data_IF_184276134600
#
_entry.id   IF_184276134600
#
_cell.length_a   1.000
_cell.length_b   1.000
_cell.length_c   1.000
_cell.angle_alpha   90.00
_cell.angle_beta   90.00
_cell.angle_gamma   90.00
#
_symmetry.space_group_name_H-M   'P 1'
#
loop_
_entity.id
_entity.type
_entity.pdbx_description
1 polymer ?
#
# COMPACT_ATOMS: atom_id res chain seq x y z
N UNK A 1 -19.68 23.24 -16.50
CA UNK A 1 -19.64 22.13 -16.32
C UNK A 1 -19.94 21.51 -17.25
N UNK A 2 -19.34 20.88 -18.31
CA UNK A 2 -20.78 19.94 -19.08
C UNK A 2 -20.96 18.82 -18.46
N UNK A 3 -22.14 18.36 -18.27
CA UNK A 3 -22.40 16.90 -17.63
C UNK A 3 -21.68 15.91 -18.54
N UNK A 4 -21.74 14.78 -18.11
CA UNK A 4 -21.14 13.58 -19.11
C UNK A 4 -22.72 13.22 -19.75
N UNK A 5 -22.46 13.26 -21.16
CA UNK A 5 -23.88 12.33 -22.05
C UNK A 5 -24.09 11.39 -21.32
N UNK A 6 -25.69 10.57 -21.54
CA UNK A 6 -25.94 9.29 -21.62
C UNK A 6 -24.93 8.32 -22.20
N UNK A 7 -24.60 8.74 -23.76
CA UNK A 7 -23.68 7.52 -24.52
C UNK A 7 -22.07 8.06 -23.93
N UNK A 8 -21.49 8.88 -23.01
CA UNK A 8 -20.29 8.50 -22.31
C UNK A 8 -20.81 7.53 -21.00
N UNK A 9 -21.36 7.98 -20.26
CA UNK A 9 -21.71 7.13 -19.16
C UNK A 9 -21.82 5.55 -19.72
N UNK A 10 -22.05 5.37 -20.36
CA UNK A 10 -22.54 4.02 -21.18
C UNK A 10 -21.14 3.65 -21.58
N UNK A 11 -20.84 3.94 -22.61
CA UNK A 11 -19.38 3.64 -22.90
C UNK A 11 -18.24 3.54 -21.86
N UNK A 12 -18.14 4.19 -20.59
CA UNK A 12 -17.55 3.85 -19.79
C UNK A 12 -17.96 2.86 -18.75
N UNK A 13 -19.63 2.45 -18.31
CA UNK A 13 -19.59 1.25 -18.02
C UNK A 13 -19.48 0.24 -18.84
N UNK A 14 -20.05 0.02 -19.88
CA UNK A 14 -19.17 -0.70 -21.14
C UNK A 14 -18.01 -1.39 -21.26
N UNK A 15 -16.96 -0.37 -21.21
CA UNK A 15 -15.37 -0.40 -20.96
C UNK A 15 -15.11 -1.06 -19.77
N UNK A 16 -15.99 -0.63 -18.46
CA UNK A 16 -15.31 -1.37 -17.15
C UNK A 16 -15.49 -2.57 -16.70
N UNK A 17 -17.06 -2.82 -17.58
CA UNK A 17 -17.64 -4.14 -17.35
C UNK A 17 -16.76 -5.27 -18.69
N UNK A 18 -16.27 -4.90 -19.55
CA UNK A 18 -15.45 -5.51 -20.71
C UNK A 18 -14.46 -5.79 -19.81
N UNK A 19 -13.78 -4.93 -18.98
CA UNK A 19 -12.42 -5.28 -18.51
C UNK A 19 -12.70 -6.07 -16.97
N UNK A 20 -13.89 -6.14 -16.03
CA UNK A 20 -14.42 -6.73 -15.68
C UNK A 20 -13.96 -8.40 -16.04
N UNK A 21 -15.00 -8.59 -16.81
CA UNK A 21 -15.50 -9.86 -16.98
C UNK A 21 -14.54 -10.54 -17.84
N UNK A 22 -13.90 -9.46 -19.34
CA UNK A 22 -13.07 -10.47 -20.07
C UNK A 22 -11.78 -10.49 -19.54
N UNK A 23 -11.14 -9.42 -18.71
CA UNK A 23 -9.51 -9.39 -18.48
C UNK A 23 -9.54 -10.32 -16.42
N UNK A 24 -10.24 -9.21 -15.80
CA UNK A 24 -10.07 -9.26 -13.97
C UNK A 24 -10.36 -10.94 -14.24
N UNK A 25 -11.55 -11.29 -14.37
CA UNK A 25 -12.41 -12.68 -13.98
C UNK A 25 -11.93 -13.85 -14.95
N UNK A 26 -11.68 -13.68 -16.13
CA UNK A 26 -11.85 -14.30 -16.99
C UNK A 26 -10.00 -14.97 -16.99
N UNK A 27 -9.58 -13.84 -17.32
CA UNK A 27 -7.67 -14.31 -17.23
C UNK A 27 -7.25 -14.05 -16.55
N UNK A 28 -7.49 -13.31 -15.56
CA UNK A 28 -6.56 -12.82 -14.39
C UNK A 28 -6.74 -13.73 -12.96
N UNK A 29 -8.08 -13.55 -12.98
CA UNK A 29 -8.43 -14.40 -11.80
C UNK A 29 -8.79 -15.71 -11.64
N UNK A 30 -9.42 -16.24 -13.41
CA UNK A 30 -10.16 -17.47 -13.53
C UNK A 30 -11.45 -17.44 -12.59
N UNK A 31 -11.96 -16.46 -12.04
CA UNK A 31 -13.14 -16.56 -11.06
C UNK A 31 -13.78 -15.28 -11.07
N UNK A 32 -14.71 -15.28 -10.44
CA UNK A 32 -15.32 -13.76 -9.91
C UNK A 32 -14.68 -13.20 -8.99
N UNK A 33 -14.87 -12.13 -8.91
CA UNK A 33 -13.75 -10.81 -8.21
C UNK A 33 -14.60 -11.24 -6.38
N UNK A 34 -15.91 -11.49 -6.54
CA UNK A 34 -17.01 -11.65 -5.15
C UNK A 34 -16.17 -13.32 -4.45
N UNK A 35 -15.82 -14.31 -5.22
CA UNK A 35 -15.37 -15.75 -4.97
C UNK A 35 -13.70 -15.17 -4.49
N UNK A 36 -13.00 -14.65 -5.05
CA UNK A 36 -11.54 -13.74 -4.63
C UNK A 36 -11.20 -13.15 -3.46
N UNK A 37 -12.45 -12.25 -3.42
CA UNK A 37 -12.71 -11.64 -2.28
C UNK A 37 -13.39 -12.48 -0.71
N UNK A 38 -13.52 -13.57 -1.16
CA UNK A 38 -14.05 -14.37 0.00
C UNK A 38 -12.76 -14.71 0.79
N UNK A 39 -11.91 -14.90 0.06
CA UNK A 39 -9.94 -15.16 0.90
C UNK A 39 -10.26 -14.40 1.84
N UNK A 40 -9.50 -15.18 2.82
CA UNK A 40 -9.07 -14.03 4.07
C UNK A 40 -7.45 -14.16 4.86
N UNK A 41 -6.93 -15.63 4.03
CA UNK A 41 -5.72 -15.75 4.88
C UNK A 41 -4.66 -16.20 3.62
N UNK A 42 -3.90 -16.17 3.64
CA UNK A 42 -2.98 -16.94 2.50
C UNK A 42 -3.23 -18.13 2.58
N UNK A 43 -3.43 -18.96 3.13
CA UNK A 43 -3.57 -20.26 3.64
C UNK A 43 -5.26 -20.63 2.79
N UNK A 44 -6.13 -19.89 2.77
CA UNK A 44 -7.24 -19.11 2.20
C UNK A 44 -6.56 -19.29 0.20
N UNK A 45 -5.91 -18.33 -0.18
CA UNK A 45 -5.29 -17.93 -0.94
C UNK A 45 -4.65 -19.36 -1.91
N UNK A 46 -3.79 -20.44 -1.13
CA UNK A 46 -3.43 -21.21 -1.83
C UNK A 46 -4.25 -21.89 -2.35
N UNK A 47 -5.36 -22.75 -0.86
CA UNK A 47 -6.29 -23.30 -1.43
C UNK A 47 -7.08 -23.09 -2.86
N UNK A 48 -7.27 -21.68 -2.58
CA UNK A 48 -7.96 -21.08 -4.12
C UNK A 48 -7.10 -21.11 -5.50
N UNK A 49 -5.72 -21.09 -5.42
CA UNK A 49 -4.95 -21.62 -6.53
C UNK A 49 -5.39 -22.82 -6.64
N UNK A 50 -5.86 -24.18 -5.99
CA UNK A 50 -5.63 -25.08 -6.91
C UNK A 50 -7.16 -25.37 -6.93
N UNK A 51 -8.43 -24.74 -6.19
CA UNK A 51 -10.07 -25.06 -6.12
C UNK A 51 -10.70 -25.97 -7.09
N UNK A 52 -10.07 -25.04 -8.83
CA UNK A 52 -10.59 -25.36 -10.08
C UNK A 52 -9.32 -25.21 -11.17
N UNK A 53 -9.63 -25.71 -12.34
CA UNK A 53 -8.52 -25.85 -13.30
C UNK A 53 -8.93 -24.50 -13.83
N UNK A 54 -9.63 -23.35 -13.72
CA UNK A 54 -9.73 -21.89 -14.16
C UNK A 54 -8.89 -21.17 -13.49
N UNK A 55 -9.26 -21.11 -12.24
CA UNK A 55 -8.48 -20.66 -10.88
C UNK A 55 -7.11 -20.88 -11.54
N UNK A 56 -6.50 -21.99 -11.44
CA UNK A 56 -5.21 -22.96 -11.82
C UNK A 56 -4.45 -22.39 -12.65
N UNK A 57 -5.52 -22.61 -13.92
CA UNK A 57 -4.65 -21.84 -14.91
C UNK A 57 -4.69 -20.43 -15.31
N UNK A 58 -5.20 -19.43 -14.31
CA UNK A 58 -4.98 -18.09 -14.19
C UNK A 58 -3.84 -17.89 -14.06
N UNK A 59 -3.66 -16.63 -14.68
CA UNK A 59 -2.60 -15.17 -14.31
C UNK A 59 -2.22 -15.21 -12.91
N UNK A 60 -3.11 -14.99 -12.45
CA UNK A 60 -2.82 -14.75 -11.06
C UNK A 60 -2.31 -16.15 -10.22
N UNK A 61 -2.89 -17.31 -10.62
CA UNK A 61 -2.65 -18.44 -10.19
C UNK A 61 -1.62 -18.95 -10.78
N UNK A 62 -1.03 -18.80 -11.73
CA UNK A 62 0.62 -19.08 -12.32
C UNK A 62 1.51 -18.15 -11.51
N UNK A 63 1.20 -17.19 -11.90
CA UNK A 63 2.29 -16.30 -11.02
C UNK A 63 2.15 -16.09 -9.14
N UNK A 64 1.71 -17.13 -8.77
CA UNK A 64 1.94 -17.48 -7.03
C UNK A 64 2.55 -18.76 -7.48
N UNK A 65 2.37 -19.54 -8.09
CA UNK A 65 2.65 -20.84 -8.03
C UNK A 65 3.91 -20.95 -8.54
N UNK A 66 4.49 -20.04 -9.72
CA UNK A 66 6.06 -19.57 -10.13
C UNK A 66 6.51 -19.25 -8.75
N UNK A 67 6.32 -17.76 -8.37
CA UNK A 67 6.67 -17.18 -7.51
C UNK A 67 7.01 -18.35 -6.58
N UNK A 68 6.66 -19.71 -5.86
CA UNK A 68 6.72 -20.05 -4.39
C UNK A 68 7.78 -21.19 -5.23
N UNK A 69 7.59 -21.34 -6.37
CA UNK A 69 8.70 -22.53 -7.05
C UNK A 69 10.01 -22.26 -7.63
N UNK A 70 10.45 -20.72 -7.79
CA UNK A 70 11.21 -20.00 -7.92
C UNK A 70 11.81 -19.52 -6.58
N UNK A 71 10.85 -19.42 -5.12
CA UNK A 71 11.07 -19.05 -4.10
C UNK A 71 11.26 -17.47 -3.70
N UNK A 72 10.55 -16.72 -4.61
CA UNK A 72 10.44 -15.44 -4.44
C UNK A 72 10.22 -14.37 -3.49
N UNK A 73 9.43 -15.76 -2.57
CA UNK A 73 8.51 -15.18 -1.60
C UNK A 73 10.02 -14.84 -0.48
N UNK A 74 10.90 -15.25 -0.79
CA UNK A 74 12.05 -15.28 0.15
C UNK A 74 12.95 -14.36 0.19
N UNK A 75 13.01 -13.47 -0.67
CA UNK A 75 13.65 -12.44 -1.47
C UNK A 75 13.16 -10.81 -1.44
N UNK A 76 13.84 -10.19 -1.55
CA UNK A 76 13.04 -8.48 -1.79
C UNK A 76 12.33 -7.73 -0.24
N UNK A 77 12.78 -8.78 0.63
CA UNK A 77 11.93 -8.30 2.06
C UNK A 77 12.90 -6.64 2.17
N UNK A 78 11.82 -5.43 2.32
CA UNK A 78 12.23 -4.38 2.27
C UNK A 78 12.59 -3.96 4.15
N UNK A 79 12.51 -2.62 4.56
CA UNK A 79 12.70 -2.58 5.54
C UNK A 79 12.02 -2.66 6.68
N UNK A 80 10.76 -3.72 6.70
CA UNK A 80 9.82 -4.01 7.79
C UNK A 80 8.93 -2.76 7.89
N UNK A 81 9.02 -1.65 7.88
CA UNK A 81 8.04 -0.56 7.82
C UNK A 81 7.64 -0.28 7.18
N UNK A 82 6.07 0.46 7.07
CA UNK A 82 5.51 0.99 5.74
C UNK A 82 4.75 2.05 6.44
N UNK A 83 4.11 3.00 4.92
CA UNK A 83 3.54 4.12 5.28
C UNK A 83 2.53 4.21 4.60
N UNK A 84 1.27 4.74 4.55
CA UNK A 84 0.11 5.22 3.55
C UNK A 84 -0.87 6.79 4.10
N UNK A 85 -0.47 7.55 3.10
CA UNK A 85 -1.34 8.69 3.35
C UNK A 85 -2.68 8.26 3.07
N UNK A 86 -3.24 7.42 2.74
CA UNK A 86 -4.40 6.89 2.17
C UNK A 86 -5.05 7.35 0.87
N UNK A 87 -5.91 7.05 -0.01
CA UNK A 87 -6.51 7.20 -1.07
C UNK A 87 -8.08 7.24 -0.95
N UNK A 88 -8.46 8.59 -2.03
CA UNK A 88 -10.14 8.44 -2.23
C UNK A 88 -10.92 8.80 -0.68
N UNK A 89 -11.63 9.91 -0.94
CA UNK A 89 -12.24 10.60 -0.07
C UNK A 89 -14.36 10.25 -0.08
N UNK A 90 -14.45 9.87 1.37
CA UNK A 90 -15.79 9.40 1.22
C UNK A 90 -16.26 11.21 0.75
N UNK A 91 -17.16 11.06 -0.30
CA UNK A 91 -17.58 12.71 -0.22
C UNK A 91 -18.07 13.70 0.61
N UNK A 92 -19.57 12.91 1.19
CA UNK A 92 -20.28 13.26 2.26
C UNK A 92 -18.88 13.30 3.72
N UNK A 93 -17.74 12.94 4.03
CA UNK A 93 -16.84 13.38 4.89
C UNK A 93 -15.98 14.35 4.43
N UNK A 94 -15.94 14.90 3.37
CA UNK A 94 -15.11 15.65 3.23
C UNK A 94 -15.70 17.14 2.13
N UNK A 95 -16.75 17.10 1.75
CA UNK A 95 -17.07 18.37 1.87
C UNK A 95 -16.76 20.04 2.45
N UNK A 96 -16.09 19.67 3.47
CA UNK A 96 -15.55 20.43 4.04
C UNK A 96 -14.26 20.02 4.92
N UNK A 97 -13.34 20.32 3.97
CA UNK A 97 -12.21 20.04 4.41
C UNK A 97 -11.17 20.04 5.49
N UNK A 98 -10.81 19.57 6.56
CA UNK A 98 -10.18 19.57 7.26
C UNK A 98 -8.48 19.15 7.52
N UNK A 99 -7.29 19.44 7.92
CA UNK A 99 -6.22 18.56 8.40
C UNK A 99 -6.92 17.57 9.04
N UNK A 100 -7.14 18.00 10.58
CA UNK A 100 -7.79 16.50 11.19
C UNK A 100 -8.87 16.04 11.13
N UNK A 101 -9.82 16.36 10.23
CA UNK A 101 -10.88 15.77 9.79
C UNK A 101 -10.41 14.85 8.64
N UNK A 102 -9.11 14.70 7.83
CA UNK A 102 -8.76 14.16 6.52
C UNK A 102 -8.71 12.67 6.57
N UNK A 103 -8.25 11.98 8.08
CA UNK A 103 -7.73 10.67 7.62
C UNK A 103 -9.23 9.90 8.03
N UNK A 104 -10.27 10.39 8.93
CA UNK A 104 -11.63 9.95 9.49
C UNK A 104 -12.81 10.19 7.77
N UNK A 105 -12.33 10.59 6.65
CA UNK A 105 -12.69 10.84 5.59
C UNK A 105 -11.92 9.89 4.57
N UNK A 106 -11.12 8.78 4.41
CA UNK A 106 -10.38 8.02 3.91
C UNK A 106 -11.12 6.98 3.48
N UNK A 107 -11.52 6.45 2.32
CA UNK A 107 -11.95 5.27 2.13
C UNK A 107 -10.86 3.86 2.16
N UNK A 108 -9.74 4.32 1.27
CA UNK A 108 -8.43 3.70 1.27
C UNK A 108 -7.85 4.49 2.36
N UNK A 109 -7.71 3.68 3.61
CA UNK A 109 -7.18 4.03 5.05
C UNK A 109 -5.23 4.45 4.65
N UNK A 110 -5.17 5.83 6.06
CA UNK A 110 -4.24 6.24 6.23
C UNK A 110 -3.30 5.28 7.36
N UNK A 111 -2.06 5.28 7.25
CA UNK A 111 -1.56 4.87 8.41
C UNK A 111 0.18 4.16 8.27
N UNK A 112 0.67 4.18 9.32
CA UNK A 112 1.84 4.09 9.89
C UNK A 112 1.94 2.49 10.29
N UNK A 113 2.76 1.19 9.97
CA UNK A 113 3.17 0.21 10.35
C UNK A 113 4.63 -0.08 10.82
N UNK A 114 4.73 -0.24 11.94
CA UNK A 114 6.13 -0.20 12.68
C UNK A 114 6.07 -1.38 13.74
N UNK A 115 7.82 -2.49 13.39
CA UNK A 115 7.79 -3.71 14.73
C UNK A 115 6.35 -3.94 15.11
N UNK A 116 5.36 -4.53 13.96
CA UNK A 116 4.31 -4.64 14.61
C UNK A 116 3.22 -3.83 14.81
N UNK A 117 3.53 -2.53 15.37
CA UNK A 117 2.79 -1.79 15.98
C UNK A 117 1.67 -1.09 14.71
N UNK A 118 0.28 -0.67 14.81
CA UNK A 118 -0.08 0.63 14.10
C UNK A 118 0.05 1.78 14.61
N UNK A 119 0.53 2.71 13.85
CA UNK A 119 0.24 4.16 14.32
C UNK A 119 -0.79 4.82 13.04
N UNK A 120 -1.17 6.11 13.49
CA UNK A 120 -2.03 6.97 12.94
C UNK A 120 -1.09 7.57 11.82
N UNK A 121 -1.52 8.49 10.84
CA UNK A 121 -0.53 9.00 9.68
C UNK A 121 -0.68 10.61 10.25
N UNK A 122 -0.12 11.34 10.54
CA UNK A 122 -0.01 12.59 10.67
C UNK A 122 1.37 13.21 9.37
N UNK A 123 0.70 14.09 8.69
CA UNK A 123 1.75 15.07 7.62
C UNK A 123 2.80 15.45 8.53
N UNK A 124 2.80 16.34 9.83
CA UNK A 124 3.51 17.05 10.18
C UNK A 124 4.75 16.12 10.83
N UNK A 125 5.00 14.79 10.58
CA UNK A 125 6.11 14.14 10.50
C UNK A 125 6.95 13.37 10.27
N UNK A 126 6.36 14.00 8.91
CA UNK A 126 6.92 13.97 7.35
C UNK A 126 8.49 14.45 7.00
N UNK A 127 9.43 14.06 6.99
CA UNK A 127 10.73 14.70 6.74
C UNK A 127 11.78 14.43 5.89
N UNK A 128 12.45 15.20 4.96
CA UNK A 128 13.51 14.83 3.97
C UNK A 128 14.51 14.80 4.04
N UNK A 129 15.55 13.96 4.39
CA UNK A 129 16.87 14.29 4.78
C UNK A 129 17.69 14.43 3.46
N UNK A 130 18.62 15.13 3.32
CA UNK A 130 19.41 16.03 1.91
C UNK A 130 21.04 15.16 2.22
N UNK A 131 21.48 14.57 3.59
CA UNK A 131 22.71 14.34 3.95
C UNK A 131 23.41 13.33 2.39
N UNK A 132 22.50 12.67 2.32
CA UNK A 132 23.29 11.61 1.22
C UNK A 132 23.38 12.29 -0.35
N UNK A 133 22.22 13.13 -0.96
CA UNK A 133 21.57 13.95 -1.93
C UNK A 133 22.17 14.76 -2.20
N UNK A 134 22.44 15.17 -3.49
CA UNK A 134 22.94 16.41 -4.60
C UNK A 134 22.30 17.71 -4.02
N UNK A 135 21.80 17.65 -3.07
CA UNK A 135 21.33 19.40 -2.51
C UNK A 135 22.28 19.49 -1.44
N UNK A 136 22.17 21.36 -0.90
CA UNK A 136 22.60 21.79 0.15
C UNK A 136 21.88 21.36 2.10
N UNK A 137 22.54 21.24 2.39
CA UNK A 137 21.78 20.75 3.53
C UNK A 137 22.82 19.43 4.41
N UNK A 138 21.87 19.14 5.15
CA UNK A 138 22.87 17.69 5.99
C UNK A 138 21.68 17.69 7.09
N UNK A 139 20.62 17.75 6.98
CA UNK A 139 19.41 17.58 7.63
C UNK A 139 18.29 16.95 6.96
N UNK A 140 16.89 16.38 8.15
CA UNK A 140 15.97 16.34 7.92
C UNK A 140 15.19 17.24 8.26
N UNK A 141 14.32 18.13 7.01
CA UNK A 141 13.60 19.17 7.13
C UNK A 141 12.00 18.33 6.65
N UNK A 142 10.99 19.49 7.29
CA UNK A 142 9.46 19.08 7.16
C UNK A 142 9.34 19.62 5.82
N UNK A 143 8.48 18.92 4.42
CA UNK A 143 8.31 20.05 3.38
C UNK A 143 7.87 21.12 3.14
N UNK A 144 7.30 21.90 4.12
CA UNK A 144 7.08 23.23 4.19
C UNK A 144 7.98 24.09 4.31
N UNK A 145 9.22 23.50 5.27
CA UNK A 145 10.80 23.95 5.55
C UNK A 145 11.64 23.37 4.12
N UNK A 146 11.27 23.08 3.49
CA UNK A 146 12.11 22.20 2.71
C UNK A 146 12.84 23.23 1.78
N UNK A 147 14.00 23.09 1.62
CA UNK A 147 15.07 23.56 0.58
C UNK A 147 15.35 22.39 -0.61
N UNK A 148 15.55 23.22 -1.69
CA UNK A 148 15.86 22.17 -3.13
C UNK A 148 16.80 22.97 -3.85
N UNK A 149 18.24 23.60 -2.86
CA UNK A 149 19.43 24.05 -3.41
C UNK A 149 20.31 22.98 -4.32
N UNK A 150 20.14 22.51 -5.50
CA UNK A 150 20.83 21.72 -5.68
C UNK A 150 22.82 21.66 -5.92
N UNK A 151 23.33 21.20 -5.71
CA UNK A 151 25.16 21.07 -5.74
C UNK A 151 25.55 20.28 -6.61
N UNK A 152 26.66 21.03 -7.67
CA UNK A 152 27.43 20.15 -8.35
C UNK A 152 27.75 18.54 -8.05
N UNK A 153 27.29 17.46 -8.78
CA UNK A 153 27.73 16.07 -8.37
C UNK A 153 29.22 15.61 -7.99
N UNK A 154 30.19 16.50 -8.66
CA UNK A 154 31.75 16.37 -8.50
C UNK A 154 31.72 16.66 -6.76
N UNK A 155 31.48 17.99 -6.56
CA UNK A 155 31.57 18.40 -5.74
C UNK A 155 30.57 17.52 -4.14
N UNK A 156 29.33 17.05 -4.65
CA UNK A 156 28.97 16.63 -3.82
C UNK A 156 28.98 15.32 -3.67
N UNK A 157 29.83 14.60 -4.41
CA UNK A 157 30.62 13.50 -4.06
C UNK A 157 32.06 13.53 -3.09
N UNK A 158 32.43 14.12 -3.56
CA UNK A 158 33.68 14.62 -2.27
C UNK A 158 33.13 14.80 -0.93
N UNK A 159 31.90 15.28 -0.81
CA UNK A 159 31.46 15.61 0.48
C UNK A 159 30.53 14.21 0.68
N UNK A 160 30.65 13.21 0.05
CA UNK A 160 29.74 12.08 0.37
C UNK A 160 27.81 11.95 -0.59
N UNK A 161 27.96 12.38 -1.14
CA UNK A 161 26.42 12.23 -1.37
C UNK A 161 26.75 11.73 -2.67
N UNK A 162 25.43 10.55 -3.00
CA UNK A 162 26.04 9.89 -4.03
C UNK A 162 24.07 9.80 -5.25
N UNK A 163 22.89 10.33 -4.36
CA UNK A 163 21.74 10.69 -5.63
C UNK A 163 21.54 11.84 -5.41
N UNK A 164 20.69 11.80 -6.73
CA UNK A 164 19.29 13.35 -6.88
C UNK A 164 18.02 13.28 -6.15
N UNK A 165 17.84 11.89 -5.56
CA UNK A 165 16.78 11.81 -4.74
C UNK A 165 17.41 12.21 -3.37
N UNK A 166 16.14 12.78 -2.63
CA UNK A 166 15.99 13.11 -1.54
C UNK A 166 15.14 11.74 -0.70
N UNK A 167 16.01 11.47 0.92
CA UNK A 167 15.80 10.11 1.46
C UNK A 167 14.70 10.83 2.03
N UNK A 168 13.31 10.61 2.43
CA UNK A 168 12.24 10.80 2.58
C UNK A 168 12.44 9.65 4.27
N UNK A 169 12.24 10.09 5.42
CA UNK A 169 12.19 9.83 7.24
C UNK A 169 10.67 10.03 7.41
N UNK A 170 10.34 9.39 8.23
CA UNK A 170 8.97 9.66 9.26
C UNK A 170 9.18 9.26 10.64
N UNK A 171 8.92 10.64 11.27
CA UNK A 171 9.06 11.06 12.85
C UNK A 171 8.38 9.98 14.25
N UNK A 172 8.48 8.54 13.57
CA UNK A 172 7.39 7.22 14.83
C UNK A 172 7.69 8.05 16.13
N UNK A 173 6.45 8.08 17.26
CA UNK A 173 6.88 8.33 18.25
C UNK A 173 7.66 7.42 19.41
N UNK A 174 8.81 7.77 19.36
CA UNK A 174 9.89 7.42 20.63
C UNK A 174 10.54 6.27 19.65
N UNK A 175 10.48 6.24 18.39
CA UNK A 175 11.27 5.76 17.34
C UNK A 175 12.28 6.51 16.71
N UNK A 176 11.87 7.64 16.17
CA UNK A 176 12.53 9.17 15.58
C UNK A 176 12.06 8.69 14.10
N UNK A 177 13.53 9.31 12.87
CA UNK A 177 13.54 9.10 12.20
C UNK A 177 13.69 8.22 11.31
N UNK A 178 12.70 7.16 10.81
CA UNK A 178 13.06 5.68 10.11
C UNK A 178 12.48 5.67 8.65
N UNK A 179 13.10 5.04 7.83
CA UNK A 179 12.76 4.57 6.20
C UNK A 179 11.43 3.69 6.73
N UNK A 180 10.71 3.83 5.76
CA UNK A 180 9.12 3.18 5.75
C UNK A 180 8.97 3.01 3.79
N UNK A 181 9.05 1.79 3.75
CA UNK A 181 8.31 1.34 2.62
C UNK A 181 6.82 1.46 2.45
N UNK A 182 6.51 2.59 1.44
CA UNK A 182 5.35 2.97 0.66
C UNK A 182 4.78 2.05 -0.68
N UNK A 183 3.56 2.40 -0.83
CA UNK A 183 2.99 1.73 -2.35
C UNK A 183 1.85 0.58 -1.96
N UNK A 184 1.75 -0.79 -2.24
CA UNK A 184 0.47 -1.49 -2.52
C UNK A 184 0.33 -2.37 -1.15
N UNK A 185 1.60 -2.68 -0.86
CA UNK A 185 1.32 -3.44 0.37
C UNK A 185 1.28 -2.63 2.01
N UNK A 186 2.11 -1.65 1.65
CA UNK A 186 1.45 -0.59 2.36
C UNK A 186 0.26 -0.27 2.89
N UNK A 187 -0.29 0.39 1.85
CA UNK A 187 -1.58 0.42 1.65
C UNK A 187 -2.42 -0.92 2.23
N UNK A 188 -1.73 -1.86 1.96
CA UNK A 188 -2.87 -3.67 3.23
C UNK A 188 -2.44 -3.19 4.33
N UNK A 189 -1.19 -2.83 4.97
CA UNK A 189 -0.60 -2.79 6.51
C UNK A 189 -1.60 -1.94 6.92
N UNK A 190 -1.78 -0.47 6.28
CA UNK A 190 -2.62 0.18 6.80
C UNK A 190 -4.03 -0.07 6.67
N UNK A 191 -4.82 -0.61 6.26
CA UNK A 191 -5.89 -0.68 6.31
C UNK A 191 -6.20 -1.48 7.06
N UNK A 192 -5.35 -2.48 7.30
CA UNK A 192 -5.17 -3.47 8.83
C UNK A 192 -5.29 -2.81 9.86
N UNK A 193 -5.51 -1.43 10.27
CA UNK A 193 -5.10 -0.87 11.37
C UNK A 193 -6.64 -0.67 12.38
N UNK A 194 -6.77 -0.58 13.60
CA UNK A 194 -7.56 -0.46 14.28
C UNK A 194 -8.43 0.69 13.80
N UNK A 195 -10.06 0.07 13.50
CA UNK A 195 -11.10 0.92 13.06
C UNK A 195 -11.21 2.37 13.97
N UNK A 196 -11.30 3.65 13.52
CA UNK A 196 -11.24 4.73 14.17
C UNK A 196 -13.04 4.50 14.38
N UNK A 197 -13.76 5.02 15.69
CA UNK A 197 -15.08 4.60 15.72
C UNK A 197 -16.42 5.45 15.60
N UNK A 198 -16.68 4.93 14.45
CA UNK A 198 -18.28 5.25 13.77
C UNK A 198 -19.47 4.03 13.74
N UNK A 199 -20.13 4.15 13.76
CA UNK A 199 -20.98 3.71 13.30
C UNK A 199 -21.47 2.16 12.34
N UNK A 200 -21.18 1.33 12.84
CA UNK A 200 -22.45 0.32 12.61
C UNK A 200 -22.65 -0.22 11.37
N UNK A 201 -21.02 -0.97 10.52
CA UNK A 201 -21.40 -1.72 9.70
C UNK A 201 -20.01 -3.33 9.85
N UNK A 202 -20.57 -3.72 10.25
CA UNK A 202 -20.05 -4.60 10.67
C UNK A 202 -19.49 -5.92 10.21
N UNK A 203 -17.55 -5.68 9.11
CA UNK A 203 -16.59 -6.58 8.52
C UNK A 203 -15.36 -6.93 9.79
N UNK A 204 -15.15 -7.90 10.34
CA UNK A 204 -13.85 -7.84 11.30
C UNK A 204 -12.52 -8.32 10.32
N UNK A 205 -11.21 -7.56 10.39
CA UNK A 205 -10.61 -7.82 9.48
C UNK A 205 -9.07 -8.22 9.79
N UNK A 206 -8.64 -9.83 9.11
CA UNK A 206 -7.56 -10.33 8.90
C UNK A 206 -7.42 -11.13 7.88
N UNK A 207 -6.37 -11.39 6.89
CA UNK A 207 -4.78 -11.37 7.10
C UNK A 207 -4.04 -11.13 5.75
N UNK A 208 -2.55 -11.45 5.68
CA UNK A 208 -2.14 -10.55 4.62
C UNK A 208 -1.35 -11.93 3.60
N UNK A 209 -1.15 -11.45 2.59
CA UNK A 209 0.36 -12.16 1.80
C UNK A 209 1.21 -10.94 0.72
N UNK A 210 2.69 -11.05 1.29
CA UNK A 210 3.84 -10.03 0.42
C UNK A 210 3.69 -9.24 -0.68
N UNK A 211 4.50 -8.47 -1.21
CA UNK A 211 4.91 -7.20 -1.64
C UNK A 211 4.39 -7.10 -3.16
N UNK A 212 5.09 -8.05 -3.36
CA UNK A 212 4.76 -8.57 -5.35
C UNK A 212 3.32 -8.35 -5.97
N UNK A 213 2.55 -9.59 -4.61
CA UNK A 213 0.85 -9.48 -5.46
C UNK A 213 0.35 -8.28 -4.78
N UNK A 214 0.64 -7.59 -3.51
CA UNK A 214 0.04 -6.57 -3.01
C UNK A 214 -0.12 -5.60 -4.51
N UNK A 215 0.50 -5.35 -5.54
CA UNK A 215 0.24 -4.34 -6.17
C UNK A 215 -1.15 -4.56 -6.96
N UNK A 216 -1.56 -6.21 -7.29
CA UNK A 216 -2.53 -6.82 -7.93
C UNK A 216 -3.79 -6.59 -6.29
N UNK A 217 -3.73 -7.15 -5.48
CA UNK A 217 -4.59 -6.84 -4.43
C UNK A 217 -4.90 -5.34 -3.91
N UNK A 218 -4.64 -4.15 -4.82
CA UNK A 218 -4.91 -2.98 -4.53
C UNK A 218 -6.35 -2.59 -5.47
N UNK A 219 -6.72 -3.39 -6.30
CA UNK A 219 -7.80 -3.48 -6.87
C UNK A 219 -9.41 -3.64 -5.48
N UNK A 220 -9.36 -4.31 -4.22
CA UNK A 220 -10.09 -4.47 -3.58
C UNK A 220 -9.25 -4.56 -2.39
N UNK A 221 -10.41 -4.79 -1.30
CA UNK A 221 -10.40 -4.21 -0.31
C UNK A 221 -10.28 -5.12 0.89
N UNK A 222 -8.84 -5.32 1.31
CA UNK A 222 -8.38 -6.85 2.00
C UNK A 222 -7.82 -6.60 3.18
N UNK A 223 -7.36 -7.39 4.00
CA UNK A 223 -6.41 -7.43 4.97
C UNK A 223 -5.38 -7.12 5.22
N UNK A 224 -4.68 -7.74 6.26
CA UNK A 224 -2.86 -7.67 6.74
C UNK A 224 -2.82 -8.45 8.03
N UNK A 225 -1.39 -8.96 8.09
CA UNK A 225 -1.13 -9.25 9.36
C UNK A 225 0.50 -9.68 8.97
N UNK A 226 1.45 -10.39 10.19
CA UNK A 226 2.54 -10.62 10.50
C UNK A 226 2.69 -11.83 10.87
N UNK A 227 4.01 -12.47 10.25
CA UNK A 227 4.47 -14.28 11.23
C UNK A 227 4.57 -13.78 12.67
N UNK A 228 4.17 -14.89 13.51
CA UNK A 228 4.57 -14.91 14.67
C UNK A 228 6.07 -15.50 14.80
N UNK A 229 6.72 -14.68 15.51
CA UNK A 229 7.90 -15.23 16.03
C UNK A 229 8.10 -16.68 16.68
N UNK A 230 8.82 -17.48 16.20
CA UNK A 230 9.29 -18.81 16.50
C UNK A 230 9.93 -18.78 18.22
N UNK A 231 8.94 -19.53 18.71
CA UNK A 231 9.47 -19.69 20.28
C UNK A 231 10.14 -21.11 20.06
N UNK A 232 11.20 -21.32 19.97
CA UNK A 232 11.92 -21.83 20.34
C UNK A 232 11.68 -22.67 21.79
N UNK A 233 11.38 -23.76 21.94
CA UNK A 233 11.45 -24.53 23.20
C UNK A 233 12.87 -25.27 23.66
N UNK A 234 13.55 -24.72 24.46
CA UNK A 234 14.29 -25.74 25.32
C UNK A 234 13.89 -26.11 25.95
#
# INVERSE_FOLDING_TARGET
MCAPTLADVTRSFSIFEHWKDEWLEKQWLGCSVDRWLANKSWDDVLAWVDENEAQHNSDCGFFIRYCLDVGLDKYGQGVGNYLATGTYFEPSLYEHPTIDGRNAALIGRSGIFVGGKWYEFDHARVREDVTHSFYEGTGPLHPFEGETIPVDPEEGRKRGKYSWAKAPRYDVPNLGHIPLEAGPLARRMAAGGPMPPRTKTTTRCSSTCTTRSARVFSSGNWPACTRRPNTTHG
#
